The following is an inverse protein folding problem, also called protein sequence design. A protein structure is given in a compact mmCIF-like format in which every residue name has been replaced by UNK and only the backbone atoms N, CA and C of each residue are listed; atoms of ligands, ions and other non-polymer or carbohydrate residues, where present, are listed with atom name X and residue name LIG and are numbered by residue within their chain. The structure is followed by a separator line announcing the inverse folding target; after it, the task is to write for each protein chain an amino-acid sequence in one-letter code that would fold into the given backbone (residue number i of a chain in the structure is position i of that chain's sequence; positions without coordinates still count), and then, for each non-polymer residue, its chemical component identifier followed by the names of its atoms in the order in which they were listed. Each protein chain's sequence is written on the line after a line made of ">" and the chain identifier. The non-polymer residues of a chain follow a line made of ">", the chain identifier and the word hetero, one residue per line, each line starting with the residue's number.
data_IF_948172656621
#
_entry.id   IF_948172656621
#
_cell.length_a   1.000
_cell.length_b   1.000
_cell.length_c   1.000
_cell.angle_alpha   90.00
_cell.angle_beta   90.00
_cell.angle_gamma   90.00
#
_symmetry.space_group_name_H-M   'P 1'
#
loop_
_entity.id
_entity.type
_entity.pdbx_description
1 polymer ?
#
# COMPACT_ATOMS: atom_id res chain seq x y z
N UNK A 1 -30.16 2.67 -46.41
CA UNK A 1 -31.21 3.57 -45.03
C UNK A 1 -30.71 2.18 -44.11
N UNK A 2 -30.63 0.95 -44.80
CA UNK A 2 -30.23 -0.14 -43.13
C UNK A 2 -28.78 0.01 -42.75
N UNK A 3 -28.06 0.07 -43.41
CA UNK A 3 -26.89 0.89 -42.85
C UNK A 3 -26.68 1.78 -41.51
N UNK A 4 -27.31 2.72 -41.95
CA UNK A 4 -28.03 3.52 -40.80
C UNK A 4 -28.79 3.61 -39.69
N UNK A 5 -29.68 2.77 -39.99
CA UNK A 5 -30.57 1.93 -39.19
C UNK A 5 -30.31 1.15 -37.93
N UNK A 6 -29.07 0.42 -38.47
CA UNK A 6 -27.93 -0.68 -37.62
C UNK A 6 -27.30 0.40 -36.82
N UNK A 7 -26.88 1.03 -37.61
CA UNK A 7 -25.75 2.43 -36.73
C UNK A 7 -26.32 2.35 -35.49
N UNK A 8 -27.42 3.21 -35.73
CA UNK A 8 -28.39 4.13 -34.60
C UNK A 8 -28.76 3.21 -33.92
N UNK A 9 -29.39 1.36 -34.17
CA UNK A 9 -30.22 0.93 -33.19
C UNK A 9 -27.95 0.32 -32.32
N UNK A 10 -27.19 0.68 -32.94
CA UNK A 10 -25.97 0.08 -32.23
C UNK A 10 -26.13 1.30 -31.41
N UNK A 11 -26.19 2.23 -31.76
CA UNK A 11 -25.58 3.15 -30.44
C UNK A 11 -26.75 3.86 -29.24
N UNK A 12 -27.69 3.44 -29.94
CA UNK A 12 -28.82 3.40 -28.76
C UNK A 12 -28.95 2.19 -27.56
N UNK A 13 -28.51 1.10 -28.06
CA UNK A 13 -28.38 -0.29 -27.16
C UNK A 13 -26.98 0.29 -26.17
N UNK A 14 -25.87 0.60 -26.79
CA UNK A 14 -24.55 1.17 -26.11
C UNK A 14 -25.34 2.56 -25.04
N UNK A 15 -25.83 3.12 -25.33
CA UNK A 15 -26.61 3.98 -24.60
C UNK A 15 -27.17 3.77 -23.56
N UNK A 16 -28.13 2.49 -23.71
CA UNK A 16 -29.23 1.72 -22.48
C UNK A 16 -27.95 1.00 -22.14
N UNK A 17 -27.26 0.29 -22.61
CA UNK A 17 -26.48 -0.49 -21.45
C UNK A 17 -25.22 0.08 -20.57
N UNK A 18 -25.01 1.35 -21.47
CA UNK A 18 -24.13 2.68 -20.72
C UNK A 18 -25.07 2.99 -19.15
N UNK A 19 -26.21 3.57 -19.23
CA UNK A 19 -26.88 4.06 -18.75
C UNK A 19 -27.46 2.70 -17.49
N UNK A 20 -27.75 1.39 -17.92
CA UNK A 20 -27.62 0.39 -17.25
C UNK A 20 -26.97 -0.10 -16.22
N UNK A 21 -25.62 0.17 -16.75
CA UNK A 21 -24.40 0.20 -15.93
C UNK A 21 -24.03 1.08 -14.70
N UNK A 22 -24.56 2.55 -15.22
CA UNK A 22 -24.32 3.49 -14.06
C UNK A 22 -25.24 4.02 -13.33
N UNK A 23 -26.52 3.27 -13.59
CA UNK A 23 -27.53 2.45 -12.96
C UNK A 23 -27.40 2.14 -11.50
N UNK A 24 -27.05 0.49 -12.12
CA UNK A 24 -26.82 -0.21 -11.49
C UNK A 24 -25.08 -0.04 -10.26
N UNK A 25 -23.63 0.72 -10.81
CA UNK A 25 -23.61 1.02 -10.09
C UNK A 25 -24.01 2.19 -8.87
N UNK A 26 -24.46 3.79 -9.57
CA UNK A 26 -25.10 4.19 -8.45
C UNK A 26 -25.67 4.27 -7.62
N UNK A 27 -26.93 2.98 -7.43
CA UNK A 27 -27.37 2.10 -6.80
C UNK A 27 -27.24 1.47 -5.45
N UNK A 28 -25.95 1.20 -5.58
CA UNK A 28 -25.86 -0.49 -5.15
C UNK A 28 -25.79 -0.41 -3.18
N UNK A 29 -25.47 0.96 -2.76
CA UNK A 29 -25.39 1.20 -1.37
C UNK A 29 -27.10 1.52 -0.89
N UNK A 30 -27.67 2.13 -1.92
CA UNK A 30 -29.31 2.57 -1.60
C UNK A 30 -29.89 1.14 -1.32
N UNK A 31 -30.10 0.21 -2.83
CA UNK A 31 -30.62 -1.01 -2.18
C UNK A 31 -30.26 -2.11 -1.17
N UNK A 32 -29.14 -1.48 -0.90
CA UNK A 32 -28.38 -2.56 0.89
C UNK A 32 -29.16 -1.60 2.28
N UNK A 33 -29.27 -0.56 1.72
CA UNK A 33 -29.81 0.43 2.84
C UNK A 33 -28.43 0.79 3.81
N UNK A 34 -27.36 0.97 2.85
CA UNK A 34 -26.13 1.71 3.40
C UNK A 34 -26.28 2.68 3.21
N UNK A 35 -25.88 4.15 4.33
CA UNK A 35 -25.80 5.29 4.48
C UNK A 35 -25.09 5.63 3.10
N UNK A 36 -25.02 6.71 2.07
CA UNK A 36 -24.18 7.07 1.44
C UNK A 36 -24.44 8.50 1.01
N UNK A 37 -23.19 9.57 0.48
CA UNK A 37 -23.75 10.10 -0.68
C UNK A 37 -23.66 9.74 -1.92
N UNK A 38 -25.06 10.27 -2.27
CA UNK A 38 -25.54 10.43 -3.64
C UNK A 38 -24.54 10.38 -4.52
N UNK A 39 -23.86 9.62 -5.58
CA UNK A 39 -22.40 9.96 -6.30
C UNK A 39 -23.06 10.54 -7.81
N UNK A 40 -22.17 11.14 -8.79
CA UNK A 40 -22.43 11.44 -9.62
C UNK A 40 -22.01 10.66 -10.63
N UNK A 41 -22.50 10.46 -11.91
CA UNK A 41 -23.14 9.51 -12.24
C UNK A 41 -21.46 8.43 -13.06
N UNK A 42 -20.54 9.50 -13.11
CA UNK A 42 -19.42 9.05 -13.85
C UNK A 42 -18.28 8.60 -13.03
N UNK A 43 -18.02 9.76 -12.06
CA UNK A 43 -16.81 9.67 -11.38
C UNK A 43 -16.93 9.74 -9.58
N UNK A 44 -18.37 8.90 -9.45
CA UNK A 44 -18.48 8.57 -8.30
C UNK A 44 -18.94 9.96 -7.28
N UNK A 45 -18.26 9.62 -6.22
CA UNK A 45 -18.14 11.27 -5.10
C UNK A 45 -16.59 11.76 -5.37
N UNK A 46 -16.04 11.11 -5.93
CA UNK A 46 -14.59 12.00 -6.39
C UNK A 46 -14.72 13.07 -7.38
N UNK A 47 -15.77 13.26 -7.80
CA UNK A 47 -16.25 14.45 -8.62
C UNK A 47 -16.06 16.19 -6.86
N UNK A 48 -15.83 15.43 -6.11
CA UNK A 48 -16.09 16.70 -5.32
C UNK A 48 -14.61 17.26 -5.31
N UNK A 49 -13.57 15.95 -4.69
CA UNK A 49 -12.32 16.36 -5.08
C UNK A 49 -11.91 17.11 -6.05
N UNK A 50 -11.92 16.72 -7.72
CA UNK A 50 -11.81 17.77 -8.93
C UNK A 50 -12.47 19.20 -8.50
N UNK A 51 -13.67 19.15 -8.27
CA UNK A 51 -14.51 20.24 -8.42
C UNK A 51 -13.55 21.30 -7.31
N UNK A 52 -13.02 20.98 -5.76
CA UNK A 52 -12.82 21.93 -5.22
C UNK A 52 -11.23 21.83 -5.44
N UNK A 53 -10.20 21.47 -6.11
CA UNK A 53 -8.73 21.30 -6.09
C UNK A 53 -8.59 20.62 -4.66
N UNK A 54 -9.18 20.00 -4.11
CA UNK A 54 -8.50 19.76 -2.43
C UNK A 54 -8.22 18.09 -2.77
N UNK A 55 -7.41 17.65 -1.81
CA UNK A 55 -6.46 16.41 -2.01
C UNK A 55 -7.74 15.06 -1.62
N UNK A 56 -7.92 14.28 -1.84
CA UNK A 56 -8.97 13.38 -2.15
C UNK A 56 -9.16 12.48 -0.87
N UNK A 57 -7.97 13.18 0.70
CA UNK A 57 -8.18 12.82 2.01
C UNK A 57 -9.13 13.43 2.80
N UNK A 58 -9.36 14.95 2.01
CA UNK A 58 -10.78 15.67 2.96
C UNK A 58 -11.85 15.12 2.54
N UNK A 59 -11.76 14.28 1.09
CA UNK A 59 -12.97 14.37 1.15
C UNK A 59 -13.47 12.68 1.66
N UNK A 60 -12.63 11.91 1.83
CA UNK A 60 -12.98 10.79 2.72
C UNK A 60 -13.20 10.93 4.25
N UNK A 61 -12.32 12.22 4.75
CA UNK A 61 -12.80 13.28 6.13
C UNK A 61 -14.09 13.66 5.81
N UNK A 62 -14.57 14.11 5.04
CA UNK A 62 -16.00 15.04 4.97
C UNK A 62 -16.87 13.61 5.30
N UNK A 63 -17.24 12.49 4.19
CA UNK A 63 -17.45 11.23 4.09
C UNK A 63 -17.58 10.26 5.54
N UNK A 64 -16.35 10.61 6.11
CA UNK A 64 -16.81 9.41 7.75
C UNK A 64 -17.49 10.72 8.44
N UNK A 65 -16.86 12.22 8.69
CA UNK A 65 -17.49 13.11 9.32
C UNK A 65 -19.49 12.93 9.55
N UNK A 66 -19.96 13.04 7.67
CA UNK A 66 -20.78 13.48 7.68
C UNK A 66 -22.54 12.42 8.03
N UNK A 67 -22.05 11.36 9.02
CA UNK A 67 -23.08 10.15 9.18
C UNK A 67 -22.60 9.96 10.23
N UNK A 68 -22.72 10.94 11.63
CA UNK A 68 -21.72 10.75 13.21
C UNK A 68 -22.33 9.43 13.69
N UNK A 69 -23.65 8.91 13.20
CA UNK A 69 -24.51 7.83 14.14
C UNK A 69 -23.69 6.08 13.95
N UNK A 70 -23.73 6.36 12.04
CA UNK A 70 -23.73 5.50 11.12
C UNK A 70 -22.27 4.82 11.84
N UNK A 71 -22.19 3.24 12.35
CA UNK A 71 -21.02 2.23 12.09
C UNK A 71 -20.12 2.22 10.75
N UNK A 72 -21.15 2.53 9.34
CA UNK A 72 -19.86 2.12 8.44
C UNK A 72 -20.85 3.41 7.25
N UNK A 73 -20.14 3.67 6.32
CA UNK A 73 -20.58 4.82 5.10
C UNK A 73 -20.37 4.22 3.75
N UNK A 74 -21.46 4.15 3.12
CA UNK A 74 -21.19 4.01 1.44
C UNK A 74 -20.51 4.98 0.64
N UNK A 75 -19.68 4.85 -0.32
CA UNK A 75 -19.09 6.04 -0.97
C UNK A 75 -18.94 5.25 -2.58
N UNK A 76 -18.46 6.13 -3.52
CA UNK A 76 -18.25 5.81 -5.03
C UNK A 76 -16.97 6.28 -5.05
N UNK A 77 -15.81 5.82 -6.03
CA UNK A 77 -15.06 5.92 -6.20
C UNK A 77 -14.73 5.24 -7.97
N UNK A 78 -15.36 6.82 -8.59
CA UNK A 78 -15.82 6.48 -10.07
C UNK A 78 -17.00 5.50 -10.08
N UNK A 79 -17.26 4.43 -10.69
CA UNK A 79 -18.48 3.66 -10.36
C UNK A 79 -17.83 1.98 -9.38
N UNK A 80 -16.86 2.19 -8.88
CA UNK A 80 -16.80 1.35 -7.80
C UNK A 80 -17.42 1.92 -6.36
N UNK A 81 -18.30 0.88 -5.83
CA UNK A 81 -18.67 1.27 -4.60
C UNK A 81 -17.41 0.74 -3.68
N UNK A 82 -17.73 1.58 -2.73
CA UNK A 82 -16.43 1.41 -1.54
C UNK A 82 -16.89 2.00 -0.25
N UNK A 83 -16.54 1.16 0.75
CA UNK A 83 -17.60 1.30 1.91
C UNK A 83 -16.40 2.15 2.82
N UNK A 84 -16.95 2.82 4.10
CA UNK A 84 -15.73 3.47 4.87
C UNK A 84 -16.33 3.13 6.32
N UNK A 85 -15.68 1.90 7.08
CA UNK A 85 -15.92 1.57 7.96
C UNK A 85 -15.48 2.63 9.32
N UNK A 86 -16.10 3.05 9.98
CA UNK A 86 -16.23 3.79 11.36
C UNK A 86 -15.86 3.44 12.73
N UNK A 87 -16.43 2.11 13.13
CA UNK A 87 -16.70 1.43 14.11
C UNK A 87 -15.47 0.25 14.33
N UNK A 88 -14.43 0.94 15.62
CA UNK A 88 -13.10 0.54 16.10
C UNK A 88 -13.07 -1.18 15.53
N UNK A 89 -14.05 -1.65 16.54
CA UNK A 89 -14.63 -3.21 16.57
C UNK A 89 -15.05 -3.66 15.13
N UNK A 90 -15.34 -3.10 14.05
CA UNK A 90 -15.79 -3.24 12.78
C UNK A 90 -14.12 -3.51 11.91
N UNK A 91 -13.54 -2.52 12.54
CA UNK A 91 -12.00 -2.81 12.01
C UNK A 91 -10.76 -3.57 12.16
N UNK A 92 -11.03 -3.49 13.38
CA UNK A 92 -10.48 -4.87 14.38
C UNK A 92 -11.18 -5.87 13.64
N UNK A 93 -12.30 -6.70 13.37
CA UNK A 93 -12.55 -7.77 12.86
C UNK A 93 -12.47 -7.68 11.49
N UNK A 94 -11.95 -6.77 10.90
CA UNK A 94 -11.60 -6.49 9.21
C UNK A 94 -10.15 -7.11 8.91
N UNK A 95 -9.47 -6.39 10.04
CA UNK A 95 -8.00 -6.32 9.82
C UNK A 95 -7.01 -7.16 10.68
N UNK A 96 -7.79 -7.86 11.69
CA UNK A 96 -7.21 -8.93 12.55
C UNK A 96 -7.94 -9.54 13.04
N UNK A 97 -9.42 -10.26 13.78
CA UNK A 97 -9.90 -11.30 13.46
C UNK A 97 -10.22 -12.59 12.36
N UNK A 98 -10.57 -11.68 11.66
CA UNK A 98 -10.89 -11.92 9.73
C UNK A 98 -9.84 -11.93 8.83
N UNK A 99 -8.51 -11.46 9.31
CA UNK A 99 -7.75 -10.99 8.00
C UNK A 99 -7.23 -12.29 6.92
N UNK A 100 -7.66 -13.37 7.99
CA UNK A 100 -7.02 -14.64 6.79
C UNK A 100 -8.35 -14.99 6.06
N UNK A 101 -9.48 -14.04 6.00
CA UNK A 101 -10.31 -13.77 4.57
C UNK A 101 -10.21 -12.90 3.86
N UNK A 102 -9.17 -11.74 4.55
CA UNK A 102 -8.77 -10.48 3.76
C UNK A 102 -7.33 -10.76 3.36
N UNK A 103 -6.95 -11.33 2.80
CA UNK A 103 -5.77 -11.06 2.29
C UNK A 103 -5.17 -10.29 1.36
N UNK A 104 -6.12 -9.74 0.97
CA UNK A 104 -5.99 -8.96 -0.89
C UNK A 104 -5.44 -7.42 -0.56
N UNK A 105 -4.65 -7.07 -1.02
CA UNK A 105 -4.74 -5.33 -0.81
C UNK A 105 -6.02 -4.58 -1.80
N UNK A 106 -6.01 -3.16 -1.33
CA UNK A 106 -6.55 -2.04 -2.39
C UNK A 106 -5.89 -2.12 -3.77
N UNK A 107 -6.42 -1.44 -4.67
CA UNK A 107 -6.75 -1.67 -5.99
C UNK A 107 -5.57 -0.87 -6.44
N UNK A 108 -4.29 -1.69 -5.97
CA UNK A 108 -2.80 -1.07 -6.59
C UNK A 108 -2.53 -1.84 -8.12
N UNK A 109 -3.02 -1.17 -9.01
CA UNK A 109 -2.89 -2.04 -10.39
C UNK A 109 -2.07 -1.12 -11.11
N UNK A 110 -1.22 -2.42 -11.18
CA UNK A 110 0.17 -1.99 -11.91
C UNK A 110 0.08 -2.81 -13.63
N UNK A 111 0.89 -2.29 -14.73
CA UNK A 111 0.18 -3.09 -16.06
C UNK A 111 1.36 -3.94 -16.23
N UNK A 112 1.33 -5.32 -17.32
CA UNK A 112 1.81 -6.53 -16.87
C UNK A 112 3.46 -6.42 -17.27
N UNK A 113 3.60 -5.57 -17.95
CA UNK A 113 4.70 -4.97 -18.51
C UNK A 113 5.56 -4.33 -17.31
N UNK A 114 4.98 -3.88 -16.21
CA UNK A 114 5.95 -3.11 -14.90
C UNK A 114 6.62 -3.83 -14.13
N UNK A 115 7.69 -3.30 -14.14
CA UNK A 115 8.59 -3.81 -12.66
C UNK A 115 7.84 -4.10 -11.62
N UNK A 116 6.82 -3.51 -11.21
CA UNK A 116 5.71 -3.12 -10.05
C UNK A 116 5.08 -4.26 -10.41
N UNK A 117 4.28 -5.23 -11.58
CA UNK A 117 3.32 -5.83 -11.35
C UNK A 117 2.89 -6.50 -10.55
N UNK A 118 3.97 -7.92 -10.33
CA UNK A 118 4.30 -9.02 -9.41
C UNK A 118 4.72 -8.50 -7.77
N UNK A 119 4.56 -7.58 -7.43
CA UNK A 119 5.01 -7.15 -6.13
C UNK A 119 4.04 -7.48 -5.21
N UNK A 120 4.55 -8.03 -3.80
CA UNK A 120 4.01 -7.77 -2.83
C UNK A 120 2.78 -7.18 -2.33
N UNK A 121 2.57 -6.27 -3.12
CA UNK A 121 1.63 -5.21 -3.08
C UNK A 121 0.34 -5.52 -3.86
N UNK A 122 0.60 -6.15 -4.76
CA UNK A 122 0.04 -6.97 -5.89
C UNK A 122 -0.40 -8.01 -6.33
N UNK A 123 0.13 -9.03 -5.43
CA UNK A 123 -0.19 -10.16 -5.74
C UNK A 123 -1.26 -10.32 -4.42
N UNK A 124 -1.85 -11.22 -4.87
CA UNK A 124 -2.99 -11.61 -4.21
C UNK A 124 -3.63 -13.45 -3.68
N UNK A 125 -4.09 -13.38 -3.01
CA UNK A 125 -4.42 -14.79 -2.05
C UNK A 125 -3.45 -15.25 -1.89
N UNK A 126 -3.02 -16.62 -1.89
CA UNK A 126 -2.44 -18.10 -1.13
C UNK A 126 -1.01 -17.68 -1.84
N UNK A 127 -0.47 -17.03 -2.97
CA UNK A 127 0.58 -16.76 -3.05
C UNK A 127 0.96 -15.14 -2.70
N UNK A 128 -0.19 -14.43 -2.11
CA UNK A 128 0.87 -12.77 -1.80
C UNK A 128 1.06 -13.71 -0.10
N UNK A 129 0.52 -14.75 0.54
CA UNK A 129 0.65 -15.54 1.78
C UNK A 129 1.97 -15.94 2.12
N UNK A 130 2.45 -16.68 0.97
CA UNK A 130 3.72 -17.67 0.53
C UNK A 130 4.86 -16.47 0.51
N UNK A 131 4.52 -15.89 -0.42
CA UNK A 131 5.65 -14.58 -0.93
C UNK A 131 5.70 -13.68 0.45
N UNK A 132 5.42 -13.01 1.57
CA UNK A 132 5.53 -12.44 2.72
C UNK A 132 5.83 -13.46 3.52
N UNK A 133 5.11 -14.51 3.73
CA UNK A 133 5.93 -15.11 4.42
C UNK A 133 7.78 -15.08 4.96
N UNK A 134 7.95 -15.82 2.92
CA UNK A 134 9.35 -15.78 2.78
C UNK A 134 10.27 -14.55 2.47
N UNK A 135 9.54 -12.85 2.49
CA UNK A 135 10.27 -11.92 2.81
C UNK A 135 10.03 -11.50 4.28
N UNK A 136 9.44 -11.57 4.97
CA UNK A 136 9.23 -11.60 6.44
C UNK A 136 10.29 -12.16 6.93
N UNK A 137 11.12 -13.01 6.75
CA UNK A 137 12.21 -14.01 7.25
C UNK A 137 13.32 -12.42 7.24
N UNK A 138 13.46 -11.72 6.64
CA UNK A 138 14.42 -10.29 6.30
C UNK A 138 14.15 -9.83 7.39
N UNK A 139 13.15 -9.68 8.06
CA UNK A 139 12.87 -8.30 9.51
C UNK A 139 12.65 -9.03 10.99
N UNK A 140 13.69 -9.82 11.20
CA UNK A 140 13.48 -10.66 11.76
C UNK A 140 14.15 -10.02 13.19
N UNK A 141 14.38 -9.89 14.67
CA UNK A 141 15.06 -8.90 15.44
C UNK A 141 16.83 -9.13 15.22
N UNK A 142 16.94 -10.15 15.45
CA UNK A 142 17.88 -10.91 15.11
C UNK A 142 18.53 -10.11 13.89
N UNK A 143 18.42 -10.38 13.04
CA UNK A 143 18.77 -9.51 11.43
C UNK A 143 18.55 -7.92 11.44
N UNK A 144 17.73 -7.03 11.54
CA UNK A 144 17.64 -6.06 12.12
C UNK A 144 18.48 -5.30 12.76
N UNK A 145 18.82 -6.38 13.99
CA UNK A 145 20.13 -6.05 14.69
C UNK A 145 21.48 -6.23 13.84
N UNK A 146 21.34 -6.91 13.37
CA UNK A 146 22.75 -7.15 12.40
C UNK A 146 22.92 -6.14 11.55
N UNK A 147 22.13 -5.65 10.94
CA UNK A 147 21.93 -4.66 9.51
C UNK A 147 22.12 -3.03 10.46
N UNK A 148 21.71 -3.06 11.67
CA UNK A 148 21.49 -1.73 12.78
C UNK A 148 22.55 -0.75 12.33
N UNK A 149 24.06 -1.26 12.62
CA UNK A 149 25.72 -0.70 12.25
C UNK A 149 25.32 -0.06 11.39
N UNK A 150 25.35 -0.71 9.90
CA UNK A 150 25.16 -0.37 8.48
C UNK A 150 24.17 1.41 8.34
N UNK A 151 22.60 0.92 9.28
CA UNK A 151 22.06 2.04 9.28
C UNK A 151 22.55 3.92 10.44
N UNK A 152 23.34 3.62 11.16
CA UNK A 152 24.27 4.10 11.91
C UNK A 152 25.29 4.91 11.35
N UNK A 153 25.46 3.79 10.60
CA UNK A 153 26.71 4.37 9.63
C UNK A 153 26.56 5.69 8.36
N UNK A 154 25.42 5.21 8.39
CA UNK A 154 24.63 5.92 6.75
C UNK A 154 24.35 7.11 7.36
N UNK A 155 23.76 7.18 8.68
CA UNK A 155 23.10 8.02 9.11
C UNK A 155 23.99 9.25 9.55
N UNK A 156 25.25 9.01 10.41
CA UNK A 156 26.19 9.82 10.64
C UNK A 156 26.99 10.20 8.91
N UNK A 157 27.31 9.50 8.13
CA UNK A 157 27.61 9.84 6.95
C UNK A 157 26.78 11.22 6.61
N UNK A 158 26.03 11.57 6.80
CA UNK A 158 24.83 12.27 6.04
C UNK A 158 24.78 13.73 7.35
N UNK A 159 24.70 13.18 8.56
CA UNK A 159 25.12 14.29 9.87
C UNK A 159 26.28 14.91 9.33
N UNK A 160 27.60 14.12 9.68
CA UNK A 160 28.37 14.70 9.36
C UNK A 160 29.06 15.92 7.91
N UNK A 161 28.02 15.61 6.89
CA UNK A 161 28.19 16.82 5.94
C UNK A 161 27.80 17.98 5.86
N UNK A 162 26.37 17.97 6.37
CA UNK A 162 26.04 19.28 7.23
C UNK A 162 25.39 19.22 8.94
N UNK A 163 26.15 19.29 9.63
CA UNK A 163 25.87 19.38 11.05
C UNK A 163 24.80 20.18 11.86
N UNK A 164 24.60 21.77 10.73
CA UNK A 164 23.68 22.48 11.39
C UNK A 164 22.55 22.87 10.66
N UNK A 165 22.22 21.94 10.01
CA UNK A 165 20.91 22.05 9.00
C UNK A 165 20.50 20.38 8.36
N UNK A 166 18.60 20.40 8.71
CA UNK A 166 18.21 19.08 8.13
C UNK A 166 17.36 19.74 7.16
N UNK A 167 17.79 19.43 6.08
CA UNK A 167 17.05 19.30 4.27
C UNK A 167 16.55 18.33 3.98
N UNK A 168 15.68 18.28 2.76
CA UNK A 168 14.88 17.07 2.52
C UNK A 168 16.20 16.12 1.95
N UNK A 169 16.74 17.10 0.88
CA UNK A 169 17.56 15.80 0.66
C UNK A 169 18.87 15.03 1.01
N UNK A 170 18.96 15.31 2.11
CA UNK A 170 19.77 14.83 3.10
C UNK A 170 19.16 13.75 3.81
N UNK A 171 17.83 14.17 3.76
CA UNK A 171 16.83 12.83 4.55
C UNK A 171 16.85 11.49 3.09
N UNK A 172 16.25 11.97 2.06
CA UNK A 172 16.66 11.13 1.20
C UNK A 172 18.09 10.24 0.58
N UNK A 173 18.95 10.93 0.94
CA UNK A 173 20.09 10.83 1.01
C UNK A 173 20.90 9.68 1.72
N UNK A 174 20.37 10.12 2.96
CA UNK A 174 20.08 9.08 4.15
C UNK A 174 19.50 7.56 3.79
N UNK A 175 18.15 7.82 3.25
CA UNK A 175 17.09 6.84 2.90
C UNK A 175 17.89 5.63 2.17
N UNK A 176 18.23 6.53 0.99
CA UNK A 176 18.94 5.95 -0.25
C UNK A 176 20.09 4.52 0.59
N UNK A 177 21.14 5.43 0.97
CA UNK A 177 22.19 4.87 1.70
C UNK A 177 22.20 3.98 2.65
N UNK A 178 21.20 4.55 3.66
CA UNK A 178 20.90 3.45 4.69
C UNK A 178 19.92 2.21 3.51
N UNK A 179 19.12 2.39 3.14
CA UNK A 179 18.59 1.06 2.48
C UNK A 179 19.92 0.28 1.34
N UNK A 180 20.42 0.71 0.33
CA UNK A 180 21.56 -0.04 -0.14
C UNK A 180 22.67 -0.23 0.92
N UNK A 181 22.96 -0.18 1.96
CA UNK A 181 23.70 -0.23 3.40
C UNK A 181 23.21 -1.77 3.87
N UNK A 182 22.25 -1.42 4.76
CA UNK A 182 21.40 -1.87 5.57
C UNK A 182 20.94 -3.47 4.20
N UNK A 183 20.25 -3.51 3.69
CA UNK A 183 19.46 -4.51 2.64
C UNK A 183 20.18 -5.34 1.95
N UNK A 184 21.22 -4.42 0.97
CA UNK A 184 21.78 -4.82 0.18
C UNK A 184 23.30 -5.42 0.08
N UNK A 185 23.92 -4.51 1.23
CA UNK A 185 25.34 -4.74 1.54
C UNK A 185 26.03 -4.27 0.19
N UNK A 186 25.87 -2.95 0.21
CA UNK A 186 26.71 -2.58 -1.04
C UNK A 186 26.35 -0.92 -1.06
N UNK A 187 27.47 -0.43 -1.42
CA UNK A 187 27.30 1.07 -1.61
C UNK A 187 27.77 1.94 -3.03
N UNK A 188 28.54 0.78 -3.55
CA UNK A 188 29.02 0.94 -5.08
C UNK A 188 27.25 0.40 -5.90
N UNK A 189 27.53 1.83 -7.00
CA UNK A 189 26.51 2.00 -7.84
C UNK A 189 26.99 2.09 -9.62
N UNK A 190 26.17 1.21 -10.48
CA UNK A 190 27.45 1.27 -11.68
C UNK A 190 27.19 2.80 -12.26
N UNK A 191 25.93 3.27 -12.12
CA UNK A 191 25.27 4.82 -12.25
C UNK A 191 25.68 5.97 -11.23
N UNK A 192 26.37 5.72 -10.01
CA UNK A 192 26.59 6.50 -9.16
C UNK A 192 25.19 7.33 -8.20
N UNK A 193 25.22 7.38 -7.72
CA UNK A 193 24.53 8.03 -6.79
C UNK A 193 23.33 9.56 -6.77
N UNK A 194 24.13 10.07 -7.89
CA UNK A 194 23.33 11.36 -8.19
C UNK A 194 22.36 10.88 -9.35
N UNK A 195 22.75 10.13 -10.29
CA UNK A 195 21.22 9.25 -10.66
C UNK A 195 20.46 8.62 -10.34
N UNK A 196 20.82 7.88 -9.23
CA UNK A 196 20.32 6.85 -8.68
C UNK A 196 18.66 8.01 -7.70
N UNK A 197 19.27 9.26 -7.02
CA UNK A 197 18.54 10.00 -6.69
C UNK A 197 17.41 10.74 -7.80
N UNK A 198 17.81 11.26 -8.44
CA UNK A 198 16.96 11.77 -9.70
C UNK A 198 16.11 10.66 -10.21
N UNK A 199 16.51 9.75 -10.76
CA UNK A 199 15.54 8.23 -11.19
C UNK A 199 14.77 7.86 -9.90
N UNK A 200 14.82 8.21 -8.85
CA UNK A 200 14.01 7.66 -7.40
C UNK A 200 12.91 8.64 -7.44
N UNK A 201 13.53 10.19 -7.11
CA UNK A 201 12.56 11.46 -7.12
C UNK A 201 11.54 11.39 -8.53
N UNK A 202 12.16 11.00 -9.38
CA UNK A 202 11.36 10.97 -11.06
C UNK A 202 9.82 9.99 -10.88
N UNK A 203 10.46 8.91 -10.02
CA UNK A 203 9.33 7.80 -10.06
C UNK A 203 8.15 8.85 -9.05
N UNK A 204 8.01 9.87 -8.41
CA UNK A 204 7.09 10.24 -7.31
C UNK A 204 6.74 11.41 -8.06
N UNK A 205 7.11 11.58 -9.20
CA UNK A 205 6.62 12.88 -9.40
C UNK A 205 5.24 12.87 -10.42
N UNK A 206 4.64 13.41 -9.46
CA UNK A 206 2.74 13.52 -9.71
C UNK A 206 2.44 14.58 -10.75
N UNK A 207 3.03 14.04 -12.14
CA UNK A 207 2.64 14.90 -13.66
C UNK A 207 1.21 14.40 -13.75
N UNK A 208 0.15 15.40 -13.97
CA UNK A 208 -0.97 15.13 -14.40
C UNK A 208 -1.51 13.92 -15.05
N UNK A 209 -0.55 13.46 -16.22
CA UNK A 209 -0.46 12.36 -17.04
C UNK A 209 -0.12 11.36 -16.49
N UNK A 210 0.68 11.10 -15.29
CA UNK A 210 0.88 9.97 -14.85
C UNK A 210 -0.24 9.68 -13.34
N UNK A 211 -1.28 10.83 -12.96
CA UNK A 211 -2.19 10.36 -12.51
C UNK A 211 -3.21 9.84 -13.05
N UNK A 212 -3.60 10.68 -14.25
CA UNK A 212 -4.46 9.88 -15.13
C UNK A 212 -4.29 8.25 -15.55
N UNK A 213 -2.99 7.92 -15.63
CA UNK A 213 -2.47 7.04 -16.31
C UNK A 213 -2.65 5.91 -14.91
N UNK A 214 -2.62 6.33 -13.88
CA UNK A 214 -3.00 5.38 -12.28
C UNK A 214 -4.13 5.11 -12.27
N UNK A 215 -5.06 6.42 -12.37
CA UNK A 215 -6.54 5.95 -12.37
C UNK A 215 -7.34 5.34 -13.40
N UNK A 216 -6.19 5.72 -14.45
CA UNK A 216 -7.03 4.40 -15.51
C UNK A 216 -6.48 3.31 -15.00
N UNK A 217 -5.62 2.79 -15.17
CA UNK A 217 -4.97 1.33 -14.35
C UNK A 217 -5.49 0.53 -13.31
N UNK A 218 -5.91 2.10 -12.62
CA UNK A 218 -6.44 1.32 -10.75
C UNK A 218 -7.98 1.19 -11.16
N UNK A 219 -8.72 2.38 -12.06
CA UNK A 219 -10.29 2.15 -11.81
C UNK A 219 -10.93 1.45 -13.15
N UNK A 220 -10.36 1.49 -14.26
CA UNK A 220 -10.46 1.19 -15.73
C UNK A 220 -9.03 0.14 -15.91
N UNK A 221 -8.71 -0.69 -15.58
CA UNK A 221 -7.89 -1.44 -15.93
C UNK A 221 -8.19 -2.27 -17.63
N UNK A 222 -8.92 -2.57 -17.98
CA UNK A 222 -8.84 -3.24 -19.32
C UNK A 222 -9.26 -2.15 -20.31
N UNK A 223 -9.62 -0.40 -19.42
CA UNK A 223 -8.91 0.43 -20.65
C UNK A 223 -7.97 1.11 -20.99
N UNK A 224 -6.89 1.15 -19.90
CA UNK A 224 -5.71 1.01 -19.46
C UNK A 224 -5.22 0.25 -20.25
N UNK A 225 -4.67 -0.81 -20.42
CA UNK A 225 -4.45 -1.80 -21.00
C UNK A 225 -4.63 -1.58 -22.40
N UNK A 226 -5.98 -1.52 -22.75
CA UNK A 226 -6.29 -1.37 -24.52
C UNK A 226 -5.40 -0.16 -24.68
N UNK A 227 -5.38 1.35 -24.28
CA UNK A 227 -4.86 2.35 -24.68
C UNK A 227 -2.90 1.75 -24.21
N UNK A 228 -2.68 0.78 -23.36
CA UNK A 228 -0.89 0.80 -23.82
C UNK A 228 -0.41 1.71 -22.45
N UNK A 229 -1.40 1.90 -20.98
CA UNK A 229 -1.16 3.18 -20.61
C UNK A 229 -0.05 2.34 -19.54
N UNK A 230 0.90 3.30 -18.85
CA UNK A 230 1.97 2.94 -17.99
C UNK A 230 1.92 4.04 -16.88
N UNK A 231 2.06 2.73 -15.56
CA UNK A 231 2.42 3.41 -14.55
C UNK A 231 3.62 4.21 -14.44
N UNK A 232 4.83 4.21 -15.44
CA UNK A 232 5.95 5.01 -15.34
C UNK A 232 6.69 4.89 -17.08
N UNK A 233 7.36 6.00 -16.98
CA UNK A 233 7.93 5.62 -18.66
C UNK A 233 8.41 4.02 -18.83
N UNK A 234 8.59 3.21 -19.85
CA UNK A 234 9.69 2.34 -20.13
C UNK A 234 10.92 2.55 -19.86
N UNK A 235 11.68 3.98 -19.90
CA UNK A 235 13.06 4.10 -19.56
C UNK A 235 13.41 4.12 -18.09
N UNK A 236 12.31 4.56 -17.24
CA UNK A 236 12.95 4.84 -16.09
C UNK A 236 12.73 2.97 -15.45
N UNK A 237 11.09 2.05 -16.24
CA UNK A 237 10.96 1.03 -15.80
C UNK A 237 12.11 0.01 -15.70
N UNK A 238 13.30 -0.02 -17.45
CA UNK A 238 14.46 -0.41 -17.79
C UNK A 238 15.75 0.01 -16.40
N UNK A 239 15.50 0.93 -16.62
CA UNK A 239 16.50 1.87 -15.66
C UNK A 239 17.02 0.92 -14.36
N UNK A 240 15.37 0.43 -13.16
CA UNK A 240 15.54 0.19 -12.38
C UNK A 240 15.45 -1.30 -12.41
N UNK A 241 14.99 -1.94 -13.36
CA UNK A 241 15.29 -3.31 -13.93
C UNK A 241 16.85 -3.67 -13.93
N UNK A 242 17.40 -3.28 -15.04
CA UNK A 242 18.91 -3.24 -15.00
C UNK A 242 19.64 -2.88 -13.35
N UNK A 243 19.30 -2.21 -13.09
CA UNK A 243 19.69 -1.95 -11.30
C UNK A 243 20.03 -2.73 -10.51
N UNK A 244 18.34 -3.20 -9.83
CA UNK A 244 17.97 -4.27 -9.38
C UNK A 244 18.92 -5.58 -9.92
N UNK A 245 18.73 -5.91 -10.72
CA UNK A 245 19.58 -6.86 -11.45
C UNK A 245 20.86 -7.57 -11.16
N UNK A 246 21.53 -5.97 -11.30
CA UNK A 246 23.11 -5.72 -10.75
C UNK A 246 23.00 -5.89 -9.90
N UNK A 247 22.30 -5.51 -8.83
CA UNK A 247 22.81 -5.26 -7.53
C UNK A 247 22.23 -6.98 -6.94
N UNK A 248 21.55 -7.82 -7.35
CA UNK A 248 21.30 -9.02 -6.89
C UNK A 248 22.19 -10.23 -7.41
N UNK A 249 22.30 -10.18 -8.89
CA UNK A 249 23.58 -10.67 -9.48
C UNK A 249 25.22 -10.29 -8.68
N UNK A 250 25.45 -9.31 -8.65
CA UNK A 250 26.50 -8.99 -7.59
C UNK A 250 26.76 -9.41 -6.21
N UNK A 251 25.40 -9.32 -5.97
CA UNK A 251 24.98 -10.18 -3.66
C UNK A 251 25.60 -11.99 -4.45
N UNK A 252 24.73 -12.27 -5.32
CA UNK A 252 25.03 -14.02 -5.46
C UNK A 252 26.45 -13.88 -6.13
N UNK A 253 27.19 -13.69 -6.58
CA UNK A 253 28.15 -13.81 -7.05
C UNK A 253 29.51 -13.12 -5.87
N UNK A 254 29.67 -12.29 -5.18
CA UNK A 254 30.07 -12.09 -4.04
C UNK A 254 29.98 -12.99 -2.98
N UNK A 255 31.05 -14.27 -2.82
CA UNK A 255 30.81 -15.33 -1.66
C UNK A 255 30.72 -14.66 -0.29
N UNK A 256 29.58 -13.40 0.08
CA UNK A 256 29.54 -12.89 1.38
C UNK A 256 28.24 -13.43 2.03
N UNK A 257 28.83 -14.07 3.39
CA UNK A 257 27.92 -14.56 3.83
C UNK A 257 27.24 -13.58 5.06
N UNK A 258 26.08 -12.67 4.83
CA UNK A 258 25.30 -11.80 5.09
C UNK A 258 23.83 -11.88 5.04
N UNK A 259 23.12 -12.08 6.53
CA UNK A 259 21.66 -12.18 6.45
C UNK A 259 20.68 -10.87 6.20
N UNK A 260 20.98 -10.90 5.14
CA UNK A 260 20.47 -9.32 4.88
C UNK A 260 19.07 -9.67 3.91
N UNK A 261 18.71 -8.69 3.28
CA UNK A 261 17.39 -8.49 2.39
C UNK A 261 17.72 -9.46 0.86
N UNK A 262 19.26 -8.51 0.47
CA UNK A 262 19.56 -8.77 -0.98
C UNK A 262 19.49 -10.49 -0.83
N UNK A 263 20.04 -11.52 0.53
CA UNK A 263 20.01 -12.54 0.06
C UNK A 263 19.15 -13.50 -0.03
N UNK A 264 17.61 -12.90 0.68
CA UNK A 264 16.16 -13.78 0.95
C UNK A 264 16.04 -13.46 -0.71
N UNK A 265 16.25 -12.37 -1.43
CA UNK A 265 16.51 -12.52 -3.32
C UNK A 265 17.04 -13.24 -3.96
N UNK A 266 18.52 -13.33 -3.49
CA UNK A 266 19.14 -13.83 -4.24
C UNK A 266 19.01 -15.86 -3.93
N UNK A 267 18.32 -16.23 -2.65
CA UNK A 267 17.68 -16.96 -2.41
C UNK A 267 16.29 -17.41 -3.33
N UNK A 268 15.80 -16.44 -3.39
CA UNK A 268 14.12 -16.80 -4.24
C UNK A 268 14.39 -17.04 -5.47
N UNK A 269 15.92 -15.93 -6.50
CA UNK A 269 16.02 -16.46 -7.49
C UNK A 269 16.50 -17.84 -8.01
N UNK A 270 16.97 -18.62 -6.62
CA UNK A 270 17.86 -19.50 -6.83
C UNK A 270 16.25 -21.08 -7.25
N UNK A 271 15.09 -20.58 -5.74
CA UNK A 271 14.43 -21.44 -6.14
C UNK A 271 13.27 -22.41 -7.22
N UNK A 272 13.52 -21.53 -7.95
CA UNK A 272 12.94 -21.69 -9.12
C UNK A 272 11.20 -21.69 -8.95
N UNK A 273 11.13 -22.36 -7.95
CA UNK A 273 9.18 -22.58 -7.62
C UNK A 273 9.11 -22.02 -6.35
N UNK A 274 8.09 -21.83 -5.59
CA UNK A 274 7.83 -21.72 -4.29
C UNK A 274 6.39 -21.93 -3.64
N UNK A 275 6.77 -23.33 -2.77
CA UNK A 275 5.87 -23.84 -2.13
C UNK A 275 4.58 -22.74 -1.10
N UNK A 276 3.35 -23.33 -1.65
CA UNK A 276 2.32 -22.48 -1.18
C UNK A 276 1.47 -23.25 -0.11
N UNK A 277 1.85 -22.84 1.22
CA UNK A 277 1.03 -23.97 2.28
C UNK A 277 0.02 -23.57 2.51
N UNK A 278 -1.00 -24.63 2.67
CA UNK A 278 -2.75 -24.46 3.29
C UNK A 278 -2.49 -24.26 4.47
N UNK A 279 -2.73 -23.54 5.51
CA UNK A 279 -2.73 -23.79 6.97
C UNK A 279 -4.17 -24.75 7.04
N UNK A 280 -4.84 -24.45 6.91
CA UNK A 280 -6.19 -25.27 7.32
C UNK A 280 -6.44 -27.30 6.75
N UNK A 281 -5.32 -27.16 5.64
CA UNK A 281 -5.39 -28.95 5.49
C UNK A 281 -3.88 -29.78 5.84
N UNK A 282 -2.86 -28.31 6.21
CA UNK A 282 -1.59 -28.41 6.59
C UNK A 282 -0.73 -28.65 5.81
N UNK A 283 -0.69 -29.10 4.28
CA UNK A 283 -0.27 -29.38 3.07
C UNK A 283 0.48 -28.64 1.76
N UNK A 284 1.12 -28.39 1.28
CA UNK A 284 0.97 -27.80 -0.04
C UNK A 284 0.83 -28.64 -1.33
N UNK A 285 -0.83 -27.13 -1.56
CA UNK A 285 -1.46 -27.27 -2.06
C UNK A 285 -1.05 -27.04 -3.56
N UNK A 286 -0.22 -26.03 -3.62
CA UNK A 286 0.38 -25.39 -5.19
C UNK A 286 1.81 -24.89 -5.09
N UNK A 287 1.96 -24.84 -6.15
CA UNK A 287 3.44 -24.17 -6.43
C UNK A 287 3.78 -22.84 -7.57
N UNK A 288 4.37 -22.15 -7.13
CA UNK A 288 4.12 -21.02 -8.08
C UNK A 288 5.71 -20.63 -8.62
N UNK A 289 5.48 -20.39 -10.01
CA UNK A 289 7.35 -20.32 -10.83
C UNK A 289 7.53 -18.98 -9.97
N UNK A 290 9.00 -18.56 -9.46
CA UNK A 290 9.73 -17.97 -8.85
C UNK A 290 10.74 -17.56 -10.16
N UNK A 291 10.02 -16.39 -11.15
CA UNK A 291 10.55 -15.61 -12.06
C UNK A 291 11.70 -14.54 -11.67
N UNK A 292 12.96 -13.68 -12.32
CA UNK A 292 13.78 -12.77 -11.93
C UNK A 292 12.42 -11.74 -11.95
N UNK A 293 11.41 -11.55 -12.67
CA UNK A 293 10.60 -10.29 -12.73
C UNK A 293 9.83 -10.31 -11.12
N UNK A 294 9.42 -11.32 -10.55
CA UNK A 294 8.74 -11.53 -9.50
C UNK A 294 9.70 -10.82 -8.43
N UNK A 295 11.38 -11.79 -8.44
CA UNK A 295 12.37 -11.01 -7.47
C UNK A 295 12.48 -9.35 -7.71
N UNK A 296 12.62 -9.13 -8.98
CA UNK A 296 13.36 -7.57 -9.35
C UNK A 296 11.74 -6.87 -8.97
N UNK A 297 10.85 -7.18 -8.86
CA UNK A 297 9.23 -6.71 -8.13
C UNK A 297 9.86 -6.37 -6.83
N UNK A 298 9.91 -7.51 -6.19
CA UNK A 298 10.28 -7.33 -4.78
C UNK A 298 11.43 -6.22 -4.40
N UNK A 299 12.84 -6.45 -5.17
CA UNK A 299 13.19 -5.32 -5.27
C UNK A 299 13.05 -4.20 -5.08
N UNK A 300 12.46 -3.97 -6.25
CA UNK A 300 12.19 -2.48 -6.73
C UNK A 300 10.90 -1.81 -5.49
N UNK A 301 9.78 -2.34 -4.87
CA UNK A 301 8.76 -2.38 -4.43
C UNK A 301 9.28 -1.74 -2.69
N UNK A 302 10.30 -3.12 -2.40
CA UNK A 302 10.95 -2.79 -0.90
C UNK A 302 11.85 -1.57 -1.16
N UNK A 303 12.47 -1.37 -2.35
CA UNK A 303 13.15 -0.03 -2.52
C UNK A 303 12.10 1.29 -2.22
N UNK A 304 11.39 1.35 -2.80
CA UNK A 304 10.34 2.87 -3.17
C UNK A 304 9.58 2.70 -2.01
N UNK A 305 9.31 1.66 -1.04
CA UNK A 305 8.20 1.80 -0.41
C UNK A 305 9.44 2.43 1.41
N UNK A 306 10.53 1.57 1.53
CA UNK A 306 11.55 2.16 2.43
C UNK A 306 11.86 3.74 1.95
N UNK A 307 11.75 4.46 0.83
CA UNK A 307 12.18 5.62 1.21
C UNK A 307 11.74 6.20 1.30
N UNK A 308 10.08 6.97 0.44
CA UNK A 308 9.68 7.93 0.96
C UNK A 308 8.92 8.38 1.92
N UNK A 309 8.32 6.93 2.57
CA UNK A 309 7.90 6.85 3.48
C UNK A 309 8.70 7.17 4.92
N UNK A 310 9.70 7.35 4.80
CA UNK A 310 10.79 7.00 5.60
C UNK A 310 11.35 8.78 5.73
N UNK A 311 11.11 9.16 4.50
CA UNK A 311 11.91 10.88 4.79
C UNK A 311 10.51 11.54 5.01
N UNK A 312 8.99 11.52 4.63
CA UNK A 312 8.25 11.97 4.63
C UNK A 312 8.14 12.02 6.46
N UNK A 313 7.60 10.72 6.87
CA UNK A 313 8.06 10.68 8.59
C UNK A 313 9.37 11.39 9.17
N UNK A 314 10.85 11.31 8.66
CA UNK A 314 11.69 11.91 9.43
C UNK A 314 11.43 13.79 9.31
N UNK A 315 10.89 13.75 8.23
CA UNK A 315 10.71 15.80 7.59
C UNK A 315 9.53 15.76 8.92
N UNK A 316 8.44 15.62 8.90
CA UNK A 316 7.24 16.09 9.97
C UNK A 316 7.79 15.89 11.04
N UNK A 317 8.13 15.12 11.44
CA UNK A 317 8.98 14.96 12.69
C UNK A 317 9.58 15.67 13.00
N UNK A 318 10.67 16.39 12.20
CA UNK A 318 11.53 17.29 12.58
C UNK A 318 10.74 18.95 12.44
N UNK A 319 9.92 18.82 11.74
CA UNK A 319 9.15 20.07 11.40
C UNK A 319 8.35 20.08 12.85
N UNK A 320 7.77 19.55 13.13
CA UNK A 320 6.78 19.69 14.53
C UNK A 320 7.63 19.43 15.73
N UNK A 321 8.64 18.81 16.13
CA UNK A 321 9.71 19.29 17.30
C UNK A 321 10.21 20.59 16.70
N UNK A 322 10.61 21.43 15.64
CA UNK A 322 10.57 22.82 15.19
C UNK A 322 10.12 23.75 15.73
N UNK A 323 8.73 23.24 15.94
CA UNK A 323 7.90 24.46 16.41
C UNK A 323 7.44 24.07 17.51
N UNK A 324 7.70 22.81 18.35
CA UNK A 324 7.22 22.15 19.72
C UNK A 324 8.37 22.19 20.52
N UNK A 325 9.07 23.73 20.50
CA UNK A 325 10.64 23.58 21.83
C UNK A 325 10.46 22.76 22.64
N UNK A 326 9.30 22.74 23.76
CA UNK A 326 9.58 22.08 24.91
C UNK A 326 9.41 20.57 24.76
N UNK A 327 8.66 20.09 23.54
CA UNK A 327 8.73 18.65 22.76
C UNK A 327 10.36 18.29 22.75
N UNK A 328 10.77 19.08 21.86
CA UNK A 328 12.14 18.94 21.29
C UNK A 328 13.12 19.17 22.18
N UNK A 329 13.37 19.71 23.09
CA UNK A 329 14.18 19.80 24.51
C UNK A 329 14.09 18.26 25.56
N UNK A 330 12.44 18.42 25.66
CA UNK A 330 12.35 17.02 26.42
C UNK A 330 13.42 15.57 25.24
N UNK A 331 12.69 15.29 24.16
CA UNK A 331 13.21 14.88 23.46
C UNK A 331 15.25 14.39 23.41
N UNK A 332 15.43 15.83 23.15
CA UNK A 332 16.69 15.79 22.94
C UNK A 332 17.59 15.44 24.17
N UNK A 333 16.84 15.36 25.48
CA UNK A 333 17.21 15.42 27.01
C UNK A 333 17.40 13.57 27.03
N UNK A 334 15.97 13.11 26.39
CA UNK A 334 16.14 11.68 26.71
C UNK A 334 17.11 10.94 25.81
N UNK A 335 17.42 11.61 24.35
CA UNK A 335 18.82 11.18 23.64
C UNK A 335 19.87 10.97 24.43
N UNK A 336 20.68 12.20 24.99
CA UNK A 336 21.54 12.31 25.75
C UNK A 336 21.51 11.40 26.53
N UNK A 337 20.98 11.45 27.84
CA UNK A 337 20.73 10.42 28.68
C UNK A 337 20.55 8.81 28.57
N UNK A 338 20.21 8.46 27.44
CA UNK A 338 19.95 7.25 26.92
C UNK A 338 21.43 7.11 26.21
N UNK A 339 21.95 8.15 25.53
CA UNK A 339 23.54 7.92 24.80
C UNK A 339 24.13 7.67 25.73
N UNK A 340 24.31 8.97 27.21
CA UNK A 340 25.47 8.27 28.00
C UNK A 340 25.26 7.19 28.28
N UNK A 341 23.99 6.17 28.83
CA UNK A 341 23.72 4.96 29.70
C UNK A 341 24.28 4.20 28.53
N UNK A 342 24.10 4.15 27.49
CA UNK A 342 25.01 3.07 26.65
C UNK A 342 25.93 3.47 25.86
N UNK A 343 26.39 4.36 26.14
CA UNK A 343 28.19 4.64 25.63
C UNK A 343 28.20 4.67 24.15
N UNK A 344 26.87 5.43 23.52
CA UNK A 344 26.93 5.50 22.01
C UNK A 344 25.41 5.20 21.45
N UNK A 345 25.55 5.16 20.66
CA UNK A 345 24.12 4.49 19.19
C UNK A 345 24.06 2.96 19.38
N UNK A 346 23.29 2.00 20.09
CA UNK A 346 23.53 0.77 19.53
C UNK A 346 21.73 0.31 19.71
N UNK A 347 21.47 -0.77 19.21
CA UNK A 347 20.10 -1.17 19.21
C UNK A 347 18.76 -0.90 20.33
N UNK A 348 19.84 -1.34 21.21
CA UNK A 348 19.54 -1.28 22.37
C UNK A 348 19.39 0.23 22.92
N UNK A 349 19.61 1.09 22.60
CA UNK A 349 20.25 2.67 22.75
C UNK A 349 18.81 3.11 22.47
N UNK A 350 18.66 2.66 21.24
CA UNK A 350 17.55 3.31 20.05
C UNK A 350 16.04 2.96 20.80
N UNK A 351 15.82 1.20 21.33
CA UNK A 351 14.96 0.68 21.41
C UNK A 351 14.35 1.29 22.75
N UNK A 352 15.21 2.18 23.74
CA UNK A 352 15.11 3.01 25.24
C UNK A 352 14.56 4.05 24.93
N UNK A 353 14.91 5.09 23.49
CA UNK A 353 14.12 6.02 23.60
C UNK A 353 13.01 6.15 23.37
N UNK A 354 12.17 5.97 24.73
CA UNK A 354 10.74 6.02 24.52
C UNK A 354 9.70 7.21 24.16
N UNK A 355 10.27 8.22 24.63
CA UNK A 355 9.26 10.02 24.08
C UNK A 355 9.51 10.17 22.81
N UNK A 356 10.99 9.67 22.45
CA UNK A 356 11.32 10.08 20.91
C UNK A 356 10.35 8.84 20.09
N UNK A 357 10.43 7.76 20.52
CA UNK A 357 9.37 7.12 19.75
C UNK A 357 8.11 7.54 19.48
N UNK A 358 7.72 7.73 20.83
CA UNK A 358 6.38 8.79 20.93
C UNK A 358 6.07 10.08 20.03
N UNK A 359 7.19 10.85 19.87
CA UNK A 359 7.21 11.92 18.77
C UNK A 359 7.20 11.13 17.62
N UNK A 360 7.63 10.05 16.91
CA UNK A 360 7.39 9.73 15.65
C UNK A 360 6.34 9.16 15.51
N UNK A 361 5.91 8.28 16.17
CA UNK A 361 4.20 7.45 16.51
C UNK A 361 3.27 8.52 16.81
N UNK A 362 3.06 9.47 17.11
CA UNK A 362 2.04 10.45 17.11
C UNK A 362 1.49 11.22 15.82
N UNK A 363 3.03 10.85 14.88
CA UNK A 363 2.90 11.55 13.71
C UNK A 363 2.76 10.47 12.59
N UNK A 364 3.10 9.34 13.22
CA UNK A 364 2.56 8.28 12.05
C UNK A 364 0.58 7.81 11.74
N UNK A 365 0.49 8.70 13.63
CA UNK A 365 -1.55 8.67 13.14
C UNK A 365 -1.95 9.63 12.15
N UNK A 366 -0.87 10.69 12.65
CA UNK A 366 -1.73 12.26 11.97
C UNK A 366 -1.32 12.15 10.31
N UNK A 367 -0.36 11.39 9.95
CA UNK A 367 -0.33 11.16 8.33
C UNK A 367 -1.22 9.92 7.74
N UNK A 368 -1.23 8.99 8.59
CA UNK A 368 -2.29 8.09 8.40
C UNK A 368 -3.87 8.12 8.22
N UNK A 369 -4.18 9.74 8.51
CA UNK A 369 -5.32 10.05 7.85
C UNK A 369 -5.37 10.47 6.03
N UNK A 370 -4.23 9.91 5.69
CA UNK A 370 -4.05 9.26 4.00
C UNK A 370 -3.93 8.15 3.96
N UNK A 371 -4.05 7.10 4.81
CA UNK A 371 -4.21 5.73 4.76
C UNK A 371 -5.41 5.59 4.40
N UNK A 372 -6.91 6.11 3.53
CA UNK A 372 -7.94 5.62 3.39
C UNK A 372 -7.89 4.23 2.46
N UNK A 373 -7.12 3.51 2.86
CA UNK A 373 -6.78 1.61 2.72
C UNK A 373 -7.35 1.17 3.36
N UNK A 374 -8.21 1.60 4.26
CA UNK A 374 -9.29 0.69 4.65
C UNK A 374 -10.68 0.34 3.90
N UNK A 375 -10.32 1.28 3.02
CA UNK A 375 -11.45 1.30 1.46
C UNK A 375 -11.90 0.00 0.61
N UNK A 376 -10.50 -0.61 0.56
CA UNK A 376 -10.56 -1.03 -0.86
C UNK A 376 -10.76 -2.98 0.11
N UNK A 377 -10.95 -2.90 1.30
CA UNK A 377 -11.69 -4.33 2.34
C UNK A 377 -13.04 -4.21 2.04
N UNK A 378 -13.40 -3.71 1.04
CA UNK A 378 -15.07 -3.45 1.14
C UNK A 378 -15.70 -4.20 -0.14
N UNK A 379 -14.57 -4.70 -0.73
CA UNK A 379 -15.58 -5.43 -1.96
C UNK A 379 -15.66 -6.72 -2.08
N UNK A 380 -15.37 -7.15 -1.18
CA UNK A 380 -15.75 -8.80 -0.98
C UNK A 380 -15.85 -9.25 0.16
N UNK A 381 -16.83 -9.08 1.66
CA UNK A 381 -17.60 -9.71 1.70
C UNK A 381 -18.89 -9.25 2.57
N UNK A 382 -20.06 -10.32 2.49
CA UNK A 382 -21.09 -10.33 3.55
C UNK A 382 -20.95 -10.48 5.02
N UNK A 383 -21.53 -9.36 5.70
CA UNK A 383 -21.82 -9.63 7.27
C UNK A 383 -22.04 -10.74 7.42
N UNK A 384 -21.15 -11.58 8.07
CA UNK A 384 -21.96 -12.81 9.03
C UNK A 384 -22.43 -12.64 10.02
N UNK A 385 -23.71 -12.79 10.56
CA UNK A 385 -24.44 -12.05 11.62
C UNK A 385 -23.70 -12.98 13.37
N UNK A 386 -23.38 -12.34 14.12
CA UNK A 386 -23.72 -12.14 15.38
C UNK A 386 -24.86 -12.74 16.19
N UNK A 387 -25.44 -13.61 16.89
CA UNK A 387 -26.63 -14.00 17.46
C UNK A 387 -27.74 -12.84 17.49
N UNK A 388 -26.90 -11.95 16.90
CA UNK A 388 -27.69 -10.23 17.24
C UNK A 388 -27.81 -9.74 16.03
N UNK A 389 -26.96 -10.05 15.02
CA UNK A 389 -27.24 -9.56 13.74
C UNK A 389 -28.19 -10.77 13.04
N UNK A 390 -29.22 -10.57 12.13
CA UNK A 390 -29.75 -11.44 10.82
C UNK A 390 -29.41 -10.78 9.70
N UNK A 391 -28.96 -11.36 8.41
CA UNK A 391 -28.25 -10.89 7.37
C UNK A 391 -28.65 -12.47 6.52
N UNK A 392 -29.35 -12.55 5.53
CA UNK A 392 -29.41 -13.87 4.87
C UNK A 392 -28.93 -13.53 3.25
N UNK A 393 -27.96 -13.45 3.46
CA UNK A 393 -26.92 -13.47 2.13
C UNK A 393 -26.04 -14.48 1.64
N UNK A 394 -25.97 -15.35 0.82
CA UNK A 394 -24.91 -16.10 0.26
C UNK A 394 -24.22 -16.13 -1.55
N UNK A 395 -23.10 -15.63 -1.52
CA UNK A 395 -22.24 -15.21 -2.98
C UNK A 395 -21.65 -16.44 -3.30
N UNK A 396 -21.97 -16.67 -5.05
CA UNK A 396 -21.28 -17.56 -5.71
C UNK A 396 -19.53 -16.75 -6.39
N UNK A 397 -18.88 -18.68 -5.82
CA UNK A 397 -17.20 -18.41 -6.03
C UNK A 397 -16.33 -17.85 -7.00
N UNK A 398 -17.49 -17.55 -8.50
CA UNK A 398 -17.03 -17.84 -9.75
C UNK A 398 -17.54 -16.53 -10.98
N UNK A 399 -17.98 -15.76 -9.81
CA UNK A 399 -18.49 -14.42 -10.99
C UNK A 399 -17.47 -13.29 -10.86
N UNK A 400 -17.51 -12.45 -11.71
CA UNK A 400 -16.42 -11.21 -11.44
C UNK A 400 -16.86 -10.03 -10.48
N UNK A 401 -18.12 -10.31 -10.56
CA UNK A 401 -18.79 -9.59 -9.05
C UNK A 401 -19.18 -10.72 -8.72
N UNK A 402 -19.77 -10.36 -7.18
CA UNK A 402 -20.91 -11.27 -6.14
C UNK A 402 -22.16 -10.72 -6.10
N UNK A 403 -22.85 -11.70 -6.33
CA UNK A 403 -24.70 -11.35 -7.05
C UNK A 403 -25.29 -12.56 -5.82
N UNK A 404 -25.66 -12.14 -4.91
CA UNK A 404 -26.62 -12.35 -4.13
C UNK A 404 -27.69 -13.56 -4.41
N UNK A 405 -27.81 -14.41 -4.45
CA UNK A 405 -29.41 -15.55 -4.22
C UNK A 405 -30.72 -15.32 -4.61
N UNK A 406 -31.18 -14.60 -2.79
CA UNK A 406 -32.66 -14.39 -2.67
C UNK A 406 -33.22 -13.19 -1.92
N UNK A 407 -33.87 -13.19 -1.88
CA UNK A 407 -34.92 -11.95 -1.16
C UNK A 407 -35.21 -11.96 -0.22
N UNK A 408 -35.17 -12.20 0.99
CA UNK A 408 -36.60 -12.20 1.71
C UNK A 408 -36.68 -11.41 3.45
N UNK A 409 -37.55 -10.61 3.32
CA UNK A 409 -37.50 -9.13 4.86
C UNK A 409 -37.47 -10.14 6.29
N UNK A 410 -36.51 -9.40 6.89
CA UNK A 410 -36.66 -9.59 8.21
C UNK A 410 -36.17 -8.39 9.22
N UNK A 411 -37.87 -8.57 9.77
CA UNK A 411 -38.14 -8.03 11.49
C UNK A 411 -37.14 -7.49 12.38
N UNK A 412 -36.80 -6.94 13.46
CA UNK A 412 -35.74 -7.06 14.50
C UNK A 412 -36.47 -6.80 15.65
N UNK A 413 -36.42 -7.83 16.23
CA UNK A 413 -36.76 -7.74 18.05
C UNK A 413 -35.80 -7.92 18.74
N UNK A 414 -35.11 -7.09 19.58
CA UNK A 414 -34.02 -7.06 20.25
C UNK A 414 -34.20 -7.49 21.71
N UNK A 415 -33.12 -8.93 22.27
CA UNK A 415 -32.85 -9.06 23.51
C UNK A 415 -31.74 -9.67 23.94
N UNK A 416 -30.87 -8.67 23.97
CA UNK A 416 -29.70 -8.56 25.47
C UNK A 416 -28.73 -9.85 25.94
N UNK A 417 -27.34 -9.52 26.23
CA UNK A 417 -26.90 -10.35 27.37
C UNK A 417 -26.02 -11.55 26.48
N UNK A 418 -24.55 -11.34 26.49
CA UNK A 418 -23.89 -10.95 27.59
C UNK A 418 -22.31 -10.87 27.10
#
# INVERSE_FOLDING_TARGET
>A
MTTLMLLVAVVVCCFLYLGLILWKANTYWEVRGVKHFKPWPLVGNLARALKFNRHVSFFYDEIYKAFPTERMVGMYEFLTPTLIIRDPTLVENVLVREFSTYPDHGPLFFEPSSISYESIFTITGIRWRALRNKLLTSFSTGKMKAIFPDIVRSCQSVVDSDPKRLHKDMLHEFAVKSFLNSMFGTNILPEGEEELMAKSKEVFQGKPQRIIQQIMLTFFPKLGDFLNMKFMPKTLDNYFRNLLNTLVEQRASANIKRDDYAKVLCDMNKMGKMDVYNRENKRIDETFDVTNDLVLAQAFMFFFAGLDTTVLVMLHTALELSLAKSCQEKARQEVRSVLKKYGGYSWEAVRDMKYLDQCIQGKRFATLETATIIAHILDNFELHPSPELKFPLKYEPNALFHSPISNDEISIILKRIM
#
